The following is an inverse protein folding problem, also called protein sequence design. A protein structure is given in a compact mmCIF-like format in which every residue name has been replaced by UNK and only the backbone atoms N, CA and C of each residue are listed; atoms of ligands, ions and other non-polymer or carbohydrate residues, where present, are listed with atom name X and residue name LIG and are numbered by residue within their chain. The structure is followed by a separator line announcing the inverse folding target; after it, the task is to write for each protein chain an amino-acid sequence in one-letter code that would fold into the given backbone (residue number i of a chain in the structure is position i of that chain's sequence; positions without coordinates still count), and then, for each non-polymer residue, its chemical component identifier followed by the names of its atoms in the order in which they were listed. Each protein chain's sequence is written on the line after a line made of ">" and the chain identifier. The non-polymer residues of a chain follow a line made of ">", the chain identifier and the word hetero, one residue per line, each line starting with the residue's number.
data_IF_598588195447
#
_entry.id   IF_598588195447
#
_cell.length_a   1.000
_cell.length_b   1.000
_cell.length_c   1.000
_cell.angle_alpha   90.00
_cell.angle_beta   90.00
_cell.angle_gamma   90.00
#
_symmetry.space_group_name_H-M   'P 1'
#
loop_
_entity.id
_entity.type
_entity.pdbx_description
1 polymer ?
#
# COMPACT_ATOMS: atom_id res chain seq x y z
N UNK A 1 25.94 19.97 -26.11
CA UNK A 1 24.84 20.07 -25.00
C UNK A 1 23.58 18.91 -25.69
N UNK A 2 23.42 19.22 -27.02
CA UNK A 2 22.33 19.04 -27.26
C UNK A 2 21.97 17.37 -27.30
N UNK A 3 23.14 16.69 -27.37
CA UNK A 3 23.24 15.20 -27.00
C UNK A 3 22.74 14.96 -25.72
N UNK A 4 23.37 15.34 -25.01
CA UNK A 4 23.28 15.49 -23.05
C UNK A 4 21.66 15.86 -23.19
N UNK A 5 21.02 16.49 -23.70
CA UNK A 5 19.48 17.25 -23.63
C UNK A 5 18.92 15.67 -24.04
N UNK A 6 18.87 15.25 -25.31
CA UNK A 6 18.55 14.30 -25.75
C UNK A 6 18.50 13.08 -24.80
N UNK A 7 19.48 12.55 -24.28
CA UNK A 7 19.83 11.51 -23.32
C UNK A 7 18.66 11.73 -21.85
N UNK A 8 18.94 12.75 -21.18
CA UNK A 8 18.45 13.39 -20.01
C UNK A 8 16.74 12.80 -20.32
N UNK A 9 16.11 13.99 -21.74
CA UNK A 9 14.49 13.31 -22.10
C UNK A 9 14.23 12.33 -21.95
N UNK A 10 15.20 11.24 -22.60
CA UNK A 10 15.10 9.84 -22.95
C UNK A 10 14.91 9.06 -21.19
N UNK A 11 15.64 9.58 -20.93
CA UNK A 11 16.16 8.76 -19.32
C UNK A 11 14.51 9.51 -18.54
N UNK A 12 14.20 10.31 -18.78
CA UNK A 12 12.61 11.07 -17.38
C UNK A 12 11.84 10.08 -18.39
N UNK A 13 11.16 10.24 -19.55
CA UNK A 13 10.47 9.37 -20.14
C UNK A 13 10.53 7.59 -19.88
N UNK A 14 11.93 7.29 -19.74
CA UNK A 14 11.91 5.60 -19.50
C UNK A 14 11.41 5.60 -18.43
N UNK A 15 11.77 6.49 -17.46
CA UNK A 15 11.76 6.22 -15.72
C UNK A 15 9.71 6.16 -15.56
N UNK A 16 9.31 7.29 -15.91
CA UNK A 16 8.44 7.33 -16.01
C UNK A 16 7.22 6.54 -16.75
N UNK A 17 7.63 6.26 -17.46
CA UNK A 17 6.83 4.85 -17.85
C UNK A 17 7.17 3.57 -17.82
N UNK A 18 8.17 3.06 -16.79
CA UNK A 18 8.69 1.88 -16.19
C UNK A 18 8.36 2.01 -14.74
N UNK A 19 8.09 2.90 -13.89
CA UNK A 19 8.23 3.21 -12.61
C UNK A 19 7.33 3.99 -11.99
N UNK A 20 6.87 3.75 -10.66
CA UNK A 20 5.71 4.54 -10.03
C UNK A 20 6.29 6.01 -9.45
N UNK A 21 7.61 5.47 -9.14
CA UNK A 21 8.55 6.66 -8.60
C UNK A 21 9.54 6.89 -9.76
N UNK A 22 9.97 8.48 -9.97
CA UNK A 22 11.23 9.21 -10.00
C UNK A 22 12.34 8.95 -9.20
N UNK A 23 13.41 9.05 -9.43
CA UNK A 23 14.20 9.10 -8.40
C UNK A 23 14.44 10.30 -7.13
N UNK A 24 13.71 11.72 -7.96
CA UNK A 24 13.74 12.67 -7.95
C UNK A 24 12.67 12.83 -6.33
N UNK A 25 11.18 12.28 -6.91
CA UNK A 25 9.85 12.41 -6.17
C UNK A 25 10.02 10.70 -5.70
N UNK A 26 10.70 10.28 -5.16
CA UNK A 26 11.25 8.69 -4.39
C UNK A 26 10.51 9.36 -3.16
N UNK A 27 9.97 8.48 -2.07
CA UNK A 27 9.41 8.55 -0.83
C UNK A 27 10.79 8.58 0.14
N UNK A 28 10.81 9.35 1.17
CA UNK A 28 11.82 9.64 1.60
C UNK A 28 11.64 8.65 3.73
N UNK A 29 10.18 8.54 3.70
CA UNK A 29 9.69 8.30 4.39
C UNK A 29 9.79 6.62 4.90
N UNK A 30 8.64 6.31 5.55
CA UNK A 30 8.84 4.66 6.19
C UNK A 30 9.22 3.64 4.67
N UNK A 31 8.93 4.23 3.39
CA UNK A 31 9.11 3.66 2.56
C UNK A 31 10.97 3.03 2.43
N UNK A 32 11.31 4.35 2.58
CA UNK A 32 13.06 4.03 2.44
C UNK A 32 13.66 3.39 3.37
N UNK A 33 13.07 3.07 4.62
CA UNK A 33 13.32 2.62 5.79
C UNK A 33 13.46 1.26 5.56
N UNK A 34 12.68 0.30 4.89
CA UNK A 34 12.58 -0.92 4.37
C UNK A 34 13.61 -1.57 3.00
N UNK A 35 14.80 -0.59 2.65
CA UNK A 35 15.67 -1.35 1.86
C UNK A 35 15.13 -0.67 -0.05
N UNK A 36 13.83 -0.06 0.12
CA UNK A 36 13.34 0.55 -0.91
C UNK A 36 14.02 1.52 -1.68
N UNK A 37 14.09 1.42 -3.31
CA UNK A 37 14.64 2.76 -3.90
C UNK A 37 13.39 3.08 -4.98
N UNK A 38 13.39 4.27 -5.80
CA UNK A 38 12.43 3.82 -6.94
C UNK A 38 12.45 3.23 -8.11
N UNK A 39 13.24 2.09 -7.98
CA UNK A 39 13.75 0.98 -9.24
C UNK A 39 13.17 -0.12 -8.25
N UNK A 40 12.51 -0.03 -6.80
CA UNK A 40 11.66 -1.65 -6.35
C UNK A 40 10.38 -1.44 -6.98
N UNK A 41 9.34 -0.03 -7.60
CA UNK A 41 8.23 -0.17 -7.69
C UNK A 41 8.23 0.28 -9.44
N UNK A 42 8.49 -0.79 -9.47
CA UNK A 42 8.15 -1.38 -10.72
C UNK A 42 6.40 -1.25 -12.07
N UNK A 43 6.31 -1.13 -12.67
CA UNK A 43 4.66 -1.11 -13.26
C UNK A 43 4.26 -2.33 -13.95
N UNK A 44 3.07 -2.81 -13.76
CA UNK A 44 1.80 -2.24 -13.20
C UNK A 44 2.32 -2.33 -11.57
N UNK A 45 1.74 -1.28 -11.05
CA UNK A 45 1.56 -1.74 -9.19
C UNK A 45 -0.11 -1.68 -9.31
N UNK A 46 -0.77 -2.50 -8.31
CA UNK A 46 -1.57 -2.35 -7.71
C UNK A 46 -1.72 -2.47 -6.73
N UNK A 47 -3.04 -2.53 -5.73
CA UNK A 47 -3.65 -2.87 -4.55
C UNK A 47 -4.75 -4.07 -4.52
N UNK A 48 -4.27 -5.01 -3.45
CA UNK A 48 -5.13 -6.33 -3.62
C UNK A 48 -5.52 -5.84 -2.20
N UNK A 49 -6.67 -5.97 -1.69
CA UNK A 49 -6.93 -6.03 -0.41
C UNK A 49 -7.78 -7.45 -0.26
N UNK A 50 -7.75 -7.92 1.07
CA UNK A 50 -8.68 -9.06 1.39
C UNK A 50 -9.14 -8.74 2.74
N UNK A 51 -10.59 -9.04 2.35
CA UNK A 51 -11.40 -8.69 3.80
C UNK A 51 -11.84 -9.80 4.68
N UNK A 52 -11.30 -10.06 5.52
CA UNK A 52 -12.21 -10.74 6.50
C UNK A 52 -13.10 -10.23 7.76
N UNK A 53 -14.52 -11.16 7.68
CA UNK A 53 -15.15 -10.65 8.54
C UNK A 53 -15.42 -11.17 10.03
N UNK A 54 -15.99 -10.66 11.37
CA UNK A 54 -15.97 -11.23 12.55
C UNK A 54 -16.18 -12.27 12.79
N UNK A 55 -16.74 -13.51 11.63
CA UNK A 55 -17.05 -14.97 11.83
C UNK A 55 -15.75 -15.36 10.90
N UNK A 56 -14.91 -14.68 10.69
CA UNK A 56 -13.52 -15.24 9.94
C UNK A 56 -13.85 -15.59 8.19
N UNK A 57 -15.00 -15.23 7.85
CA UNK A 57 -15.39 -15.56 6.67
C UNK A 57 -14.53 -14.51 5.55
N UNK A 58 -13.48 -14.78 4.87
CA UNK A 58 -13.19 -14.18 4.03
C UNK A 58 -14.32 -13.96 2.31
N UNK A 59 -14.24 -12.59 2.50
CA UNK A 59 -15.57 -11.97 1.64
C UNK A 59 -14.97 -10.96 0.56
N UNK A 60 -14.31 -10.87 -0.56
CA UNK A 60 -13.96 -9.92 -0.88
C UNK A 60 -12.09 -9.75 -1.59
N UNK A 61 -11.90 -9.86 -2.11
CA UNK A 61 -10.64 -9.84 -3.19
C UNK A 61 -10.56 -8.21 -3.95
N UNK A 62 -10.51 -7.70 -3.95
CA UNK A 62 -10.50 -6.14 -4.39
C UNK A 62 -9.08 -5.64 -5.06
N UNK A 63 -9.21 -5.49 -6.31
CA UNK A 63 -7.85 -5.22 -7.21
C UNK A 63 -8.36 -3.64 -7.28
N UNK A 64 -6.93 -2.85 -7.27
CA UNK A 64 -7.18 -0.73 -7.87
C UNK A 64 -5.85 -1.13 -8.35
N UNK A 65 -5.89 -0.75 -9.95
CA UNK A 65 -5.20 -0.27 -10.94
C UNK A 65 -4.51 0.50 -11.59
N UNK A 66 -5.45 1.53 -11.14
CA UNK A 66 -5.05 3.23 -11.48
C UNK A 66 -4.16 3.63 -10.18
N UNK A 67 -2.99 4.40 -10.95
CA UNK A 67 -1.85 4.65 -10.80
C UNK A 67 -1.22 5.08 -9.64
N UNK A 68 -2.09 6.41 -9.96
CA UNK A 68 -2.77 8.05 -9.27
C UNK A 68 -3.09 7.33 -7.51
N UNK A 69 -4.12 5.98 -7.63
CA UNK A 69 -4.71 5.62 -6.04
C UNK A 69 -3.71 4.86 -5.47
N UNK A 70 -3.31 4.40 -6.08
CA UNK A 70 -2.01 2.90 -5.70
C UNK A 70 -0.59 4.35 -5.35
N UNK A 71 -0.39 5.16 -5.70
CA UNK A 71 0.78 6.62 -5.32
C UNK A 71 0.20 6.80 -4.23
N UNK A 72 -1.07 7.36 -4.55
CA UNK A 72 -1.51 8.70 -3.09
C UNK A 72 -1.45 7.78 -2.18
N UNK A 73 -2.00 6.18 -1.85
CA UNK A 73 -2.43 5.46 -0.75
C UNK A 73 -0.61 4.95 -0.34
N UNK A 74 0.28 4.81 -1.18
CA UNK A 74 1.75 4.57 -0.55
C UNK A 74 2.48 6.19 -0.40
N UNK A 75 1.49 7.29 -0.76
CA UNK A 75 2.52 8.50 -0.06
C UNK A 75 2.24 8.54 1.31
N UNK A 76 0.81 8.05 1.88
CA UNK A 76 -0.01 8.24 3.03
C UNK A 76 1.12 7.46 3.86
N UNK A 77 1.20 6.08 3.52
CA UNK A 77 1.40 5.02 4.13
C UNK A 77 2.89 5.48 4.82
N UNK A 78 3.69 6.24 3.53
CA UNK A 78 5.17 6.48 3.65
C UNK A 78 5.08 7.65 4.70
N UNK A 79 4.03 8.67 4.86
CA UNK A 79 4.17 9.46 5.80
C UNK A 79 3.37 9.27 7.23
N UNK A 80 3.00 8.18 7.54
CA UNK A 80 2.29 7.57 8.39
C UNK A 80 2.89 7.61 9.52
N UNK A 81 2.68 8.04 10.73
CA UNK A 81 3.21 8.19 12.34
C UNK A 81 3.55 6.77 12.88
N UNK A 82 4.84 6.53 13.01
CA UNK A 82 5.14 5.30 13.44
C UNK A 82 4.89 5.30 15.31
N UNK A 83 3.83 4.25 15.70
CA UNK A 83 3.89 4.11 17.08
C UNK A 83 4.95 3.43 17.93
N UNK A 84 6.05 4.40 18.72
CA UNK A 84 6.97 3.76 19.30
C UNK A 84 6.49 2.86 20.34
N UNK A 85 7.03 2.02 20.89
CA UNK A 85 6.57 0.99 22.45
C UNK A 85 5.26 0.55 22.07
N UNK A 86 4.34 0.87 20.86
CA UNK A 86 3.42 0.30 20.54
C UNK A 86 3.06 -1.69 20.57
N UNK A 87 2.59 -1.86 21.14
CA UNK A 87 3.09 -3.50 21.56
C UNK A 87 1.88 -3.92 20.60
N UNK A 88 1.61 -5.31 19.94
CA UNK A 88 0.60 -6.38 19.67
C UNK A 88 -0.09 -6.82 21.02
N UNK A 89 0.16 -6.84 22.12
CA UNK A 89 -1.16 -6.45 23.05
C UNK A 89 -1.97 -5.52 23.10
N UNK A 90 -1.57 -3.90 23.14
CA UNK A 90 -1.86 -3.09 22.93
C UNK A 90 -2.82 -2.81 21.80
N UNK A 91 -2.97 -3.11 20.95
CA UNK A 91 -3.23 -3.32 19.46
C UNK A 91 -4.52 -3.92 19.83
N UNK A 92 -4.42 -5.61 20.12
CA UNK A 92 -5.59 -6.30 20.51
C UNK A 92 -6.67 -5.93 21.69
N UNK A 93 -5.73 -5.05 22.30
CA UNK A 93 -6.74 -5.03 23.93
C UNK A 93 -7.43 -3.49 23.59
N UNK A 94 -7.05 -2.58 22.53
CA UNK A 94 -7.92 -1.02 22.31
C UNK A 94 -8.77 -1.60 21.64
N UNK A 95 -8.99 -2.32 21.05
CA UNK A 95 -10.84 -2.81 20.31
C UNK A 95 -10.63 -4.40 20.80
N UNK A 96 -10.98 -5.12 21.87
CA UNK A 96 -11.20 -6.14 21.85
C UNK A 96 -12.03 -6.75 20.80
N UNK A 97 -12.17 -8.27 20.64
CA UNK A 97 -12.83 -9.15 19.62
C UNK A 97 -14.52 -8.97 20.54
N UNK A 98 -15.79 -8.68 19.99
CA UNK A 98 -15.98 -8.76 18.09
C UNK A 98 -15.79 -6.79 18.09
N UNK A 99 -15.92 -5.79 18.88
CA UNK A 99 -16.12 -4.70 18.49
C UNK A 99 -14.96 -4.00 17.97
N UNK A 100 -13.47 -4.59 17.31
CA UNK A 100 -12.54 -4.17 16.74
C UNK A 100 -13.31 -4.42 15.06
N UNK A 101 -14.38 -4.59 14.94
CA UNK A 101 -15.12 -5.48 13.20
C UNK A 101 -14.37 -6.09 12.68
N UNK A 102 -14.29 -5.36 11.05
CA UNK A 102 -13.57 -6.26 10.03
C UNK A 102 -12.28 -6.45 10.21
N UNK A 103 -11.18 -7.32 9.61
CA UNK A 103 -9.69 -6.84 9.32
C UNK A 103 -9.78 -7.21 7.64
N UNK A 104 -8.71 -5.93 7.54
CA UNK A 104 -8.80 -5.68 5.87
C UNK A 104 -7.06 -5.88 5.92
N UNK A 105 -6.86 -7.24 5.12
CA UNK A 105 -5.21 -7.37 4.42
C UNK A 105 -4.79 -6.67 3.70
N UNK A 106 -4.09 -5.25 3.09
CA UNK A 106 -4.22 -4.67 2.04
C UNK A 106 -2.38 -4.65 1.30
N UNK A 107 -2.12 -5.35 0.35
CA UNK A 107 -1.25 -5.54 -0.55
C UNK A 107 -0.96 -4.75 -1.64
N UNK A 108 0.37 -3.69 -1.46
CA UNK A 108 0.81 -3.01 -2.82
C UNK A 108 1.67 -4.01 -3.60
N UNK A 109 1.35 -4.78 -4.70
CA UNK A 109 1.83 -5.92 -5.23
C UNK A 109 2.05 -5.18 -6.81
N UNK A 110 3.55 -5.28 -6.72
CA UNK A 110 4.17 -5.10 -8.84
C UNK A 110 3.57 -6.68 -9.24
N UNK A 111 2.92 -6.21 -10.65
CA UNK A 111 2.63 -7.68 -11.44
C UNK A 111 3.44 -7.76 -12.29
N UNK A 112 3.74 -8.72 -12.05
CA UNK A 112 4.95 -9.69 -12.95
C UNK A 112 4.02 -10.48 -13.87
N UNK A 113 2.71 -11.02 -13.71
CA UNK A 113 2.11 -11.56 -14.77
C UNK A 113 0.58 -11.45 -13.86
N UNK A 114 -0.51 -11.70 -14.80
CA UNK A 114 -2.17 -11.87 -15.23
C UNK A 114 -2.27 -13.67 -15.06
N UNK A 115 -3.34 -14.33 -13.96
CA UNK A 115 -3.56 -15.68 -14.27
C UNK A 115 -5.07 -15.47 -13.89
N UNK A 116 -5.79 -15.13 -15.58
CA UNK A 116 -7.34 -15.04 -15.17
C UNK A 116 -7.31 -13.51 -15.07
N UNK A 117 -8.26 -13.64 -13.74
CA UNK A 117 -8.49 -12.32 -12.94
C UNK A 117 -7.65 -12.42 -11.80
N UNK A 118 -6.55 -12.99 -11.63
CA UNK A 118 -5.69 -12.67 -10.20
C UNK A 118 -4.37 -12.33 -10.95
N UNK A 119 -3.52 -11.19 -10.21
CA UNK A 119 -2.34 -10.64 -10.39
C UNK A 119 -1.25 -11.43 -9.64
N UNK A 120 -0.43 -11.99 -10.12
CA UNK A 120 0.98 -12.41 -9.63
C UNK A 120 1.69 -11.81 -9.72
N UNK A 121 2.38 -11.88 -8.31
CA UNK A 121 3.95 -11.46 -8.21
C UNK A 121 4.56 -10.62 -7.29
N UNK A 122 5.26 -9.62 -7.06
CA UNK A 122 6.04 -9.38 -5.77
C UNK A 122 5.30 -8.07 -4.93
N UNK A 123 4.95 -9.34 -3.81
CA UNK A 123 4.09 -8.03 -2.38
C UNK A 123 5.48 -6.82 -2.05
N UNK A 124 5.36 -5.51 -2.52
CA UNK A 124 5.81 -4.06 -2.02
C UNK A 124 5.82 -4.23 -0.99
N UNK A 125 4.62 -3.72 -0.52
CA UNK A 125 4.29 -3.12 1.47
C UNK A 125 3.17 -4.06 1.39
N UNK A 126 2.81 -4.61 2.36
CA UNK A 126 1.60 -5.04 2.95
C UNK A 126 1.46 -4.41 4.28
N UNK A 127 0.60 -4.57 5.11
CA UNK A 127 -0.47 -3.65 6.11
C UNK A 127 -1.43 -4.06 6.19
N UNK A 128 -2.09 -3.93 7.77
CA UNK A 128 -3.34 -4.68 7.93
C UNK A 128 -3.74 -4.08 9.23
N UNK A 129 -4.85 -4.03 9.23
CA UNK A 129 -5.99 -2.76 9.81
C UNK A 129 -7.13 -3.43 10.09
N UNK A 130 -7.94 -2.96 11.56
CA UNK A 130 -9.46 -3.48 11.96
C UNK A 130 -10.29 -2.12 11.75
N UNK A 131 -11.72 -2.32 11.02
CA UNK A 131 -12.27 -1.42 10.66
C UNK A 131 -12.71 -0.75 11.85
N UNK A 132 -13.05 -0.93 13.33
CA UNK A 132 -12.87 -0.06 14.02
C UNK A 132 -11.92 0.67 15.04
N UNK A 133 -10.15 0.09 14.22
CA UNK A 133 -9.28 1.04 14.80
C UNK A 133 -8.82 2.25 13.51
N UNK A 134 -7.88 3.01 14.33
CA UNK A 134 -6.95 3.86 14.23
C UNK A 134 -5.40 3.70 14.14
N UNK A 135 -5.27 2.16 13.92
CA UNK A 135 -3.36 1.95 13.49
C UNK A 135 -3.56 0.60 12.77
N UNK A 136 -2.64 0.55 11.67
CA UNK A 136 -2.32 -0.45 11.70
C UNK A 136 -0.99 -1.11 11.97
N UNK A 137 -0.88 -1.96 11.04
CA UNK A 137 0.28 -3.27 11.49
C UNK A 137 0.79 -4.06 10.27
N UNK A 138 2.20 -3.82 10.35
CA UNK A 138 3.01 -4.17 9.43
C UNK A 138 3.43 -5.84 10.03
N UNK A 139 3.61 -6.73 9.59
CA UNK A 139 3.77 -7.64 10.16
C UNK A 139 3.82 -8.63 11.62
N UNK A 140 2.89 -7.70 12.72
CA UNK A 140 2.80 -7.75 13.81
C UNK A 140 3.72 -7.23 14.94
N UNK A 141 4.30 -6.40 14.09
CA UNK A 141 5.77 -5.93 14.36
C UNK A 141 6.05 -4.50 14.45
N UNK A 142 5.61 -3.90 13.52
CA UNK A 142 5.22 -2.21 13.34
C UNK A 142 4.33 -1.54 13.39
N UNK A 143 3.99 -0.66 14.78
CA UNK A 143 2.21 -0.30 14.57
C UNK A 143 2.52 1.32 13.82
N UNK A 144 1.43 2.10 13.22
CA UNK A 144 1.47 2.87 12.76
C UNK A 144 0.07 3.69 12.93
N UNK A 145 -0.07 5.29 13.11
CA UNK A 145 -1.30 5.82 13.15
C UNK A 145 -2.04 5.48 11.95
N UNK A 146 -3.43 5.24 11.47
CA UNK A 146 -4.10 5.15 10.91
C UNK A 146 -4.89 6.37 10.88
N UNK A 147 -4.85 7.58 10.22
CA UNK A 147 -5.85 8.29 10.06
C UNK A 147 -6.64 8.29 9.70
N UNK A 148 -8.37 9.33 9.95
CA UNK A 148 -9.16 9.30 9.54
C UNK A 148 -9.15 9.50 8.11
N UNK A 149 -8.55 10.60 7.25
CA UNK A 149 -8.43 10.61 5.68
C UNK A 149 -8.13 9.42 5.17
N UNK A 150 -6.42 8.91 6.01
CA UNK A 150 -6.20 7.79 5.38
C UNK A 150 -6.76 6.37 5.23
N UNK A 151 -7.60 6.03 6.01
CA UNK A 151 -8.71 4.95 5.83
C UNK A 151 -9.62 5.38 5.42
N UNK A 152 -10.29 6.82 5.17
CA UNK A 152 -11.36 6.99 4.31
C UNK A 152 -10.97 6.99 2.91
N UNK A 153 -9.63 7.09 2.36
CA UNK A 153 -9.01 6.64 1.11
C UNK A 153 -8.94 5.71 0.92
N UNK A 154 -8.25 4.66 1.66
CA UNK A 154 -8.54 3.19 1.54
C UNK A 154 -9.70 2.52 1.38
N UNK A 155 -11.08 2.91 2.18
CA UNK A 155 -11.90 2.31 1.94
C UNK A 155 -13.13 2.86 0.75
N UNK A 156 -12.74 4.08 -0.04
CA UNK A 156 -13.12 4.89 -0.92
C UNK A 156 -12.72 3.80 -2.03
N UNK A 157 -11.40 3.86 -2.21
CA UNK A 157 -10.45 2.68 -2.88
C UNK A 157 -11.54 1.59 -3.36
N UNK A 158 -11.45 0.80 -2.57
CA UNK A 158 -12.00 -0.36 -2.16
C UNK A 158 -13.45 -0.57 -2.38
N UNK A 159 -14.04 0.68 -2.31
CA UNK A 159 -15.44 0.48 -2.48
C UNK A 159 -15.27 0.90 -4.34
N UNK A 160 -14.83 1.41 -5.13
CA UNK A 160 -14.86 0.97 -6.21
C UNK A 160 -14.53 -0.09 -7.22
N UNK A 161 -15.59 -0.26 -8.06
CA UNK A 161 -15.45 -1.83 -8.58
C UNK A 161 -14.73 -1.64 -9.72
N UNK A 162 -13.81 -2.03 -9.67
CA UNK A 162 -12.16 -2.04 -10.65
C UNK A 162 -12.12 -3.39 -11.13
N UNK A 163 -12.31 -3.68 -12.49
CA UNK A 163 -12.54 -5.30 -12.93
C UNK A 163 -11.30 -5.95 -12.36
#
# INVERSE_FOLDING_TARGET
>A
MILLVVILAISVIYVNTNYLFSPIFFPKGNIAQYDYSFTSFKKPVLIEAVKWDIDGNQKVIHYVTDEQEVKSLLMEFDKANKLEGYSNEKYLSEAPFPERGAEYNMNFKQVERWEGDIAQGRILINFTFFENNNVFDISGSYFYELTESFKGDILNVLSKTER
#
